data_IF_544829363231
#
_entry.id   IF_544829363231
#
_cell.length_a   1.000
_cell.length_b   1.000
_cell.length_c   1.000
_cell.angle_alpha   90.00
_cell.angle_beta   90.00
_cell.angle_gamma   90.00
#
_symmetry.space_group_name_H-M   'P 1'
#
loop_
_entity.id
_entity.type
_entity.pdbx_description
1 polymer ?
#
# COMPACT_ATOMS: atom_id res chain seq x y z
N UNK A 1 83.22 -13.51 -4.74
CA UNK A 1 81.82 -13.37 -3.84
C UNK A 1 81.62 -12.02 -4.55
N UNK A 2 80.65 -12.61 -5.67
CA UNK A 2 80.21 -11.06 -6.52
C UNK A 2 78.71 -11.02 -5.73
N UNK A 3 78.35 -10.09 -5.52
CA UNK A 3 77.11 -9.69 -5.15
C UNK A 3 76.14 -9.33 -6.26
N UNK A 4 75.12 -9.92 -6.25
CA UNK A 4 73.90 -9.53 -7.50
C UNK A 4 72.69 -8.41 -6.49
N UNK A 5 73.28 -7.81 -6.56
CA UNK A 5 71.53 -6.55 -6.17
C UNK A 5 70.96 -6.90 -7.11
N UNK A 6 69.38 -7.72 -6.76
CA UNK A 6 68.36 -7.41 -7.67
C UNK A 6 67.48 -6.40 -7.31
N UNK A 7 67.32 -5.49 -8.10
CA UNK A 7 66.11 -3.91 -8.03
C UNK A 7 64.93 -4.89 -8.45
N UNK A 8 63.91 -4.72 -7.20
CA UNK A 8 62.40 -4.96 -7.48
C UNK A 8 62.09 -3.76 -8.09
N UNK A 9 61.82 -3.82 -9.42
CA UNK A 9 60.49 -2.42 -9.52
C UNK A 9 59.34 -3.17 -9.18
N UNK A 10 58.70 -2.61 -8.44
CA UNK A 10 57.28 -2.36 -7.96
C UNK A 10 56.37 -1.80 -9.23
N UNK A 11 55.89 -2.00 -10.17
CA UNK A 11 54.85 -1.29 -10.85
C UNK A 11 53.35 -1.13 -10.37
N UNK A 12 53.43 0.11 -10.06
CA UNK A 12 52.12 0.66 -8.97
C UNK A 12 51.24 0.68 -10.87
N UNK A 13 50.84 -0.08 -10.89
CA UNK A 13 49.63 -0.45 -12.05
C UNK A 13 48.23 0.59 -11.59
N UNK A 14 48.39 1.91 -11.77
CA UNK A 14 47.57 2.98 -11.18
C UNK A 14 46.53 2.26 -12.62
N UNK A 15 45.81 1.92 -12.06
CA UNK A 15 44.33 1.15 -12.44
C UNK A 15 43.20 2.63 -12.72
N UNK A 16 43.51 3.08 -13.70
CA UNK A 16 42.18 3.79 -13.97
C UNK A 16 41.01 3.16 -13.96
N UNK A 17 40.24 3.35 -12.74
CA UNK A 17 38.68 3.03 -13.11
C UNK A 17 38.00 3.58 -14.47
N UNK A 18 38.24 2.76 -15.28
CA UNK A 18 37.35 3.34 -16.50
C UNK A 18 35.82 3.64 -16.22
N UNK A 19 35.44 4.85 -16.37
CA UNK A 19 34.10 5.28 -16.26
C UNK A 19 33.14 5.02 -17.17
N UNK A 20 32.00 4.47 -15.85
CA UNK A 20 30.93 3.92 -16.95
C UNK A 20 30.19 4.47 -17.79
N UNK A 21 29.94 3.46 -19.24
CA UNK A 21 29.30 4.32 -19.91
C UNK A 21 27.79 4.70 -19.55
N UNK A 22 27.37 5.95 -20.51
CA UNK A 22 25.84 6.35 -20.48
C UNK A 22 25.24 5.08 -20.33
N UNK A 23 25.04 4.68 -21.01
CA UNK A 23 24.63 3.27 -21.36
C UNK A 23 24.28 2.26 -19.65
N UNK A 24 25.68 1.86 -19.03
CA UNK A 24 25.66 1.33 -17.52
C UNK A 24 25.04 2.24 -16.94
N UNK A 25 25.20 3.54 -16.95
CA UNK A 25 24.67 4.13 -16.11
C UNK A 25 22.87 4.36 -16.26
N UNK A 26 22.44 4.57 -17.69
CA UNK A 26 21.02 4.78 -17.61
C UNK A 26 20.14 2.75 -17.58
N UNK A 27 21.00 2.06 -17.47
CA UNK A 27 21.03 0.42 -17.02
C UNK A 27 21.16 -0.04 -15.25
N UNK A 28 21.81 0.81 -14.69
CA UNK A 28 21.66 1.10 -13.56
C UNK A 28 20.00 2.05 -12.73
N UNK A 29 20.06 3.08 -13.71
CA UNK A 29 18.93 3.72 -13.11
C UNK A 29 17.44 3.19 -13.33
N UNK A 30 17.59 3.21 -14.36
CA UNK A 30 16.30 2.28 -14.87
C UNK A 30 15.50 1.79 -14.15
N UNK A 31 13.92 1.86 -14.08
CA UNK A 31 13.36 0.65 -13.35
C UNK A 31 13.47 0.48 -11.89
N UNK A 32 14.11 1.51 -10.63
CA UNK A 32 14.61 1.38 -9.87
C UNK A 32 13.61 1.52 -8.38
N UNK A 33 12.19 2.64 -9.07
CA UNK A 33 11.02 2.37 -8.17
C UNK A 33 10.43 1.30 -7.71
N UNK A 34 10.41 0.29 -8.30
CA UNK A 34 9.55 -1.09 -7.76
C UNK A 34 10.55 -1.38 -6.60
N UNK A 35 12.34 -1.37 -6.53
CA UNK A 35 13.17 -1.69 -5.63
C UNK A 35 13.44 -0.89 -4.36
N UNK A 36 12.72 0.79 -4.58
CA UNK A 36 12.69 1.31 -3.48
C UNK A 36 11.28 1.47 -3.05
N UNK A 37 10.15 0.87 -3.62
CA UNK A 37 8.93 0.47 -2.89
C UNK A 37 8.86 -0.88 -2.05
N UNK A 38 9.87 -1.97 -2.46
CA UNK A 38 9.89 -3.03 -1.54
C UNK A 38 10.75 -2.66 -0.14
N UNK A 39 12.12 -1.63 -0.27
CA UNK A 39 12.14 -1.09 0.68
C UNK A 39 11.46 -0.38 1.52
N UNK A 40 10.76 0.59 1.26
CA UNK A 40 9.50 1.01 1.98
C UNK A 40 8.96 0.13 2.70
N UNK A 41 7.85 -1.19 1.70
CA UNK A 41 7.27 -2.13 2.41
C UNK A 41 8.14 -2.64 3.11
N UNK A 42 9.10 -2.58 3.15
CA UNK A 42 10.45 -3.59 4.68
C UNK A 42 10.16 -2.77 5.90
N UNK A 43 10.31 -1.17 5.68
CA UNK A 43 10.14 -0.09 6.72
C UNK A 43 8.76 0.01 7.37
N UNK A 44 7.68 -0.39 6.98
CA UNK A 44 6.46 -0.32 6.91
C UNK A 44 5.79 -1.56 7.84
N UNK A 45 6.61 -2.56 7.65
CA UNK A 45 6.09 -3.73 8.45
C UNK A 45 6.81 -3.54 9.48
N UNK A 46 7.90 -3.12 9.53
CA UNK A 46 8.83 -3.01 11.08
C UNK A 46 8.34 -1.84 11.68
N UNK A 47 7.99 -0.73 11.32
CA UNK A 47 7.76 0.12 12.11
C UNK A 47 6.14 0.38 12.66
N UNK A 48 5.26 -1.37 12.24
CA UNK A 48 4.12 -1.79 12.30
C UNK A 48 3.31 -0.51 12.32
N UNK A 49 3.15 -0.60 11.16
CA UNK A 49 2.08 0.56 10.47
C UNK A 49 0.20 0.00 10.33
N UNK A 50 -1.06 0.69 11.01
CA UNK A 50 -2.06 0.38 10.64
C UNK A 50 -2.07 0.71 8.92
N UNK A 51 -3.24 -0.66 8.16
CA UNK A 51 -3.23 -0.75 6.89
C UNK A 51 -3.85 0.70 6.51
N UNK A 52 -4.68 1.77 6.76
CA UNK A 52 -5.42 2.65 6.52
C UNK A 52 -3.81 3.63 6.22
N UNK A 53 -2.74 4.28 6.93
CA UNK A 53 -1.36 4.80 7.24
C UNK A 53 -0.80 4.11 6.23
N UNK A 54 -0.64 2.69 5.95
CA UNK A 54 0.30 2.72 5.05
C UNK A 54 -0.30 2.96 3.34
N UNK A 55 -1.55 2.91 3.85
CA UNK A 55 -2.17 3.41 2.08
C UNK A 55 -1.52 5.02 1.88
N UNK A 56 -1.42 5.64 2.55
CA UNK A 56 -1.06 7.16 3.12
C UNK A 56 0.60 6.97 2.65
N UNK A 57 1.36 6.09 3.14
CA UNK A 57 3.04 6.03 3.29
C UNK A 57 3.04 5.65 1.73
N UNK A 58 2.12 4.92 0.97
CA UNK A 58 2.52 4.89 -0.45
C UNK A 58 2.13 6.13 -1.23
N UNK A 59 1.40 6.48 -0.78
CA UNK A 59 0.88 7.30 -1.78
C UNK A 59 1.67 8.36 -2.32
N UNK A 60 1.89 9.50 -1.35
CA UNK A 60 2.77 10.56 -1.15
C UNK A 60 3.84 10.55 -1.99
N UNK A 61 4.93 9.47 -1.83
CA UNK A 61 6.11 9.21 -2.43
C UNK A 61 6.16 8.88 -3.68
N UNK A 62 5.08 7.59 -4.16
CA UNK A 62 4.99 7.60 -5.60
C UNK A 62 4.58 8.60 -6.48
N UNK A 63 3.23 9.51 -5.58
CA UNK A 63 2.94 11.16 -6.52
C UNK A 63 4.26 11.67 -6.70
N UNK A 64 5.16 11.93 -5.71
CA UNK A 64 6.16 12.54 -5.95
C UNK A 64 7.63 12.10 -6.83
N UNK A 65 7.96 10.87 -7.20
CA UNK A 65 8.35 10.02 -8.00
C UNK A 65 7.96 10.17 -9.26
N UNK A 66 6.78 9.99 -9.54
CA UNK A 66 5.74 10.73 -10.38
C UNK A 66 6.07 11.92 -11.19
N UNK A 67 5.86 12.86 -10.41
CA UNK A 67 6.02 14.12 -10.81
C UNK A 67 7.37 14.74 -11.24
N UNK A 68 8.42 14.06 -10.24
CA UNK A 68 9.73 14.52 -10.60
C UNK A 68 10.05 14.01 -12.28
N UNK A 69 9.32 12.63 -12.56
CA UNK A 69 9.73 11.82 -14.00
C UNK A 69 9.31 12.82 -15.06
N UNK A 70 8.15 13.35 -15.15
CA UNK A 70 7.76 14.12 -16.28
C UNK A 70 8.11 15.12 -16.98
N UNK A 71 8.93 15.91 -16.51
CA UNK A 71 9.73 16.90 -17.58
C UNK A 71 10.25 16.00 -18.50
N UNK A 72 10.79 14.83 -18.61
CA UNK A 72 11.43 14.30 -19.29
C UNK A 72 10.14 13.24 -20.82
N UNK A 73 9.21 13.33 -20.01
CA UNK A 73 8.37 12.37 -20.70
C UNK A 73 6.89 13.55 -20.85
N UNK A 74 5.97 12.43 -22.06
CA UNK A 74 4.83 13.73 -22.78
C UNK A 74 3.95 12.93 -22.65
N UNK A 75 3.77 11.49 -22.53
CA UNK A 75 2.41 10.36 -22.61
C UNK A 75 1.39 10.79 -21.63
N UNK A 76 1.98 11.16 -20.33
CA UNK A 76 1.28 11.84 -19.09
C UNK A 76 1.15 12.72 -18.84
N UNK A 77 -0.28 13.21 -17.72
CA UNK A 77 -0.24 14.63 -17.62
C UNK A 77 0.17 14.82 -16.02
N UNK A 78 0.68 15.73 -15.79
CA UNK A 78 0.53 16.24 -14.34
C UNK A 78 -0.33 16.05 -13.22
N UNK A 79 -0.39 15.41 -11.97
CA UNK A 79 -1.58 15.49 -11.02
C UNK A 79 -2.19 16.82 -10.56
N UNK A 80 -1.32 17.66 -10.80
CA UNK A 80 -1.30 19.25 -10.19
C UNK A 80 -2.88 19.63 -11.35
N UNK A 81 -3.51 20.01 -9.97
CA UNK A 81 -5.05 20.37 -10.40
C UNK A 81 -6.09 19.47 -10.62
N UNK A 82 -5.47 18.12 -10.90
CA UNK A 82 -6.36 16.89 -10.60
C UNK A 82 -6.31 16.62 -9.79
N UNK A 83 -5.51 16.54 -8.71
CA UNK A 83 -5.91 16.05 -7.14
C UNK A 83 -5.94 16.68 -6.00
N UNK A 84 -6.79 16.98 -5.33
CA UNK A 84 -7.42 18.21 -4.14
C UNK A 84 -6.35 18.48 -3.58
N UNK A 85 -6.20 19.58 -3.90
CA UNK A 85 -5.10 21.00 -3.22
C UNK A 85 -3.89 20.69 -3.67
N UNK A 86 -3.67 19.98 -4.62
CA UNK A 86 -2.21 19.71 -5.15
C UNK A 86 -2.27 20.79 -6.44
N UNK A 87 -1.51 21.98 -6.30
CA UNK A 87 -1.09 23.00 -6.97
C UNK A 87 -0.10 22.47 -8.13
N UNK A 88 0.42 23.74 -8.69
CA UNK A 88 1.40 23.42 -9.43
C UNK A 88 2.90 22.80 -9.07
N UNK A 89 3.62 22.51 -9.29
CA UNK A 89 4.80 22.00 -8.90
C UNK A 89 6.19 22.63 -9.49
N UNK A 90 6.96 22.47 -8.90
CA UNK A 90 8.11 23.31 -9.37
C UNK A 90 8.87 22.55 -10.27
N UNK A 91 8.88 23.99 -11.57
CA UNK A 91 9.68 23.45 -12.56
C UNK A 91 11.02 23.08 -12.37
N UNK A 92 11.45 22.36 -13.49
CA UNK A 92 13.17 22.38 -14.21
C UNK A 92 13.57 23.66 -14.23
N UNK A 93 14.94 24.11 -14.09
CA UNK A 93 14.97 24.63 -15.04
C UNK A 93 15.89 24.83 -16.36
N UNK A 94 15.27 25.40 -17.07
CA UNK A 94 15.47 25.27 -18.58
C UNK A 94 17.48 25.35 -19.01
N UNK A 95 17.85 26.29 -18.51
CA UNK A 95 19.15 26.24 -18.90
C UNK A 95 19.90 25.20 -18.06
N UNK A 96 19.68 24.43 -17.38
CA UNK A 96 20.50 22.88 -16.48
C UNK A 96 19.91 21.46 -17.33
N UNK A 97 21.22 20.80 -17.06
CA UNK A 97 20.54 19.39 -17.54
C UNK A 97 20.24 18.75 -16.28
N UNK A 98 19.36 17.46 -16.37
CA UNK A 98 18.67 16.94 -15.62
C UNK A 98 18.66 15.15 -16.00
N UNK A 99 19.02 14.16 -14.86
CA UNK A 99 18.58 12.95 -15.44
C UNK A 99 17.34 12.79 -14.47
N UNK A 100 16.49 13.02 -15.17
CA UNK A 100 15.03 12.32 -14.27
C UNK A 100 14.68 11.07 -13.92
N UNK A 101 15.44 9.92 -14.31
CA UNK A 101 14.93 8.71 -13.28
C UNK A 101 16.26 9.05 -11.87
N UNK A 102 17.16 9.90 -11.86
CA UNK A 102 17.41 10.08 -10.15
C UNK A 102 16.61 11.04 -9.52
N UNK A 103 15.99 11.92 -10.39
CA UNK A 103 15.01 13.28 -9.45
C UNK A 103 13.92 12.45 -8.96
N UNK A 104 12.82 11.31 -10.11
CA UNK A 104 12.04 10.82 -9.13
C UNK A 104 12.89 10.17 -8.09
N UNK A 105 13.66 9.04 -7.83
CA UNK A 105 13.96 8.45 -6.82
C UNK A 105 14.19 9.70 -5.56
N UNK A 106 14.83 10.67 -5.91
CA UNK A 106 15.53 11.58 -5.03
C UNK A 106 13.69 12.28 -4.28
N UNK A 107 12.78 12.69 -5.48
CA UNK A 107 11.92 12.73 -5.01
C UNK A 107 10.64 11.92 -3.89
N UNK A 108 10.79 10.22 -4.29
CA UNK A 108 10.13 9.68 -3.66
C UNK A 108 11.15 9.34 -2.14
N UNK A 109 12.31 9.78 -1.96
CA UNK A 109 13.03 9.15 -0.88
C UNK A 109 12.68 10.54 0.03
N UNK A 110 12.95 11.51 -0.82
CA UNK A 110 12.77 12.72 0.37
C UNK A 110 11.11 12.85 1.05
N UNK A 111 10.19 12.24 0.34
CA UNK A 111 8.37 12.11 1.18
C UNK A 111 8.68 10.99 2.00
N UNK A 112 8.97 9.69 1.32
CA UNK A 112 8.90 8.30 2.43
C UNK A 112 9.74 8.39 3.40
N UNK A 113 10.75 8.93 4.06
CA UNK A 113 11.64 9.04 4.61
C UNK A 113 10.67 10.23 5.98
N UNK A 114 10.29 10.81 5.62
CA UNK A 114 9.37 12.00 6.29
C UNK A 114 7.97 11.53 7.04
N UNK A 115 7.61 10.04 6.33
CA UNK A 115 6.50 9.35 6.77
C UNK A 115 6.13 8.19 7.50
N UNK A 116 7.71 7.43 7.59
CA UNK A 116 7.61 6.36 8.59
C UNK A 116 8.53 7.38 9.69
N UNK A 117 8.63 6.04 10.57
CA UNK A 117 9.54 5.96 11.80
C UNK A 117 10.86 5.73 11.52
N UNK A 118 11.49 4.77 10.99
CA UNK A 118 12.97 4.87 10.69
C UNK A 118 12.95 5.32 9.35
N UNK A 119 12.70 6.47 9.07
CA UNK A 119 13.33 7.55 8.26
C UNK A 119 14.42 7.24 7.81
N UNK A 120 15.25 7.39 8.83
CA UNK A 120 16.96 6.76 8.84
C UNK A 120 17.23 5.52 7.87
N UNK A 121 16.65 4.44 7.87
CA UNK A 121 17.17 3.24 7.13
C UNK A 121 16.80 4.02 5.07
N UNK A 122 15.68 4.84 5.17
CA UNK A 122 15.60 4.77 3.74
C UNK A 122 16.73 5.72 3.44
N UNK A 123 17.23 6.80 4.44
CA UNK A 123 18.49 7.98 3.90
C UNK A 123 19.64 6.76 3.77
N UNK A 124 19.91 6.00 4.61
CA UNK A 124 21.20 5.18 4.00
C UNK A 124 20.92 4.78 2.84
N UNK A 125 20.04 3.82 2.86
CA UNK A 125 19.65 3.44 1.53
C UNK A 125 19.92 4.91 0.33
N UNK A 126 19.34 5.52 0.35
CA UNK A 126 19.72 6.78 -0.98
C UNK A 126 20.98 7.08 -0.80
N UNK A 127 21.84 7.57 0.45
CA UNK A 127 23.85 7.43 0.22
C UNK A 127 24.41 6.65 -0.56
N UNK A 128 23.79 5.38 -0.42
CA UNK A 128 24.41 4.02 -0.96
C UNK A 128 23.95 4.09 -2.45
N UNK A 129 22.77 4.52 -2.64
CA UNK A 129 22.65 5.05 -4.16
C UNK A 129 23.41 6.15 -4.89
N UNK A 130 23.51 6.98 -4.18
CA UNK A 130 24.65 8.26 -4.42
C UNK A 130 25.90 7.98 -4.73
N UNK A 131 26.08 7.36 -3.82
CA UNK A 131 27.44 6.94 -4.02
C UNK A 131 28.19 5.92 -5.08
N UNK A 132 26.91 5.23 -5.65
CA UNK A 132 27.46 4.32 -6.84
C UNK A 132 27.24 5.07 -7.70
N UNK A 133 26.06 6.22 -7.98
CA UNK A 133 25.75 7.03 -9.67
C UNK A 133 27.68 7.82 -9.45
N UNK A 134 28.19 8.15 -8.05
CA UNK A 134 29.00 8.97 -8.26
C UNK A 134 30.00 7.78 -9.01
N UNK A 135 30.31 6.60 -8.30
CA UNK A 135 30.80 5.57 -8.67
C UNK A 135 31.37 5.38 -10.12
N UNK A 136 30.07 4.96 -10.54
CA UNK A 136 29.99 4.99 -11.78
C UNK A 136 30.34 6.41 -12.79
N UNK A 137 30.73 7.28 -11.99
CA UNK A 137 31.16 8.49 -12.65
C UNK A 137 30.27 9.54 -13.63
N UNK A 138 29.02 9.42 -12.98
CA UNK A 138 27.98 10.41 -13.82
C UNK A 138 28.08 11.82 -13.62
N UNK A 139 28.45 13.07 -14.33
CA UNK A 139 28.42 14.15 -14.01
C UNK A 139 28.49 14.71 -13.27
N UNK A 140 29.33 15.68 -12.36
CA UNK A 140 28.71 16.07 -10.92
C UNK A 140 27.20 16.92 -10.83
N UNK A 141 27.71 18.14 -12.32
CA UNK A 141 26.34 18.96 -12.41
C UNK A 141 25.07 18.41 -12.50
N UNK A 142 25.34 17.49 -13.52
CA UNK A 142 23.84 16.58 -13.88
C UNK A 142 23.11 15.67 -12.72
N UNK A 143 24.19 15.34 -11.54
CA UNK A 143 23.46 14.85 -10.52
C UNK A 143 23.45 15.96 -9.60
N UNK A 144 23.94 16.77 -9.06
CA UNK A 144 23.49 17.46 -8.48
C UNK A 144 22.05 18.51 -8.78
N UNK A 145 21.98 18.92 -10.24
CA UNK A 145 20.59 19.30 -10.83
C UNK A 145 19.78 18.46 -10.48
N UNK A 146 19.78 17.06 -10.93
CA UNK A 146 18.68 16.03 -10.32
C UNK A 146 18.30 16.30 -9.20
N UNK A 147 19.24 15.78 -8.04
CA UNK A 147 19.34 15.77 -6.61
C UNK A 147 18.34 16.92 -6.24
N UNK A 148 18.99 18.39 -6.23
CA UNK A 148 18.12 19.80 -6.31
C UNK A 148 16.98 19.51 -6.93
N UNK A 149 16.71 19.01 -7.97
CA UNK A 149 14.79 19.05 -8.59
C UNK A 149 14.26 18.28 -7.84
N UNK A 150 14.93 16.78 -7.89
CA UNK A 150 13.77 15.72 -7.30
C UNK A 150 13.53 16.19 -5.69
N UNK A 151 14.90 17.03 -5.13
CA UNK A 151 14.64 17.72 -3.55
C UNK A 151 13.18 18.51 -3.37
N UNK A 152 13.08 19.58 -4.39
CA UNK A 152 12.37 20.33 -4.50
C UNK A 152 10.61 19.82 -5.12
N UNK A 153 10.52 18.94 -5.70
CA UNK A 153 9.26 18.28 -6.10
C UNK A 153 8.73 17.53 -4.63
N UNK A 154 9.76 16.78 -4.13
CA UNK A 154 9.35 15.96 -2.66
C UNK A 154 9.18 17.35 -1.53
N UNK A 155 10.10 17.84 -1.35
CA UNK A 155 9.39 18.86 -0.47
C UNK A 155 7.87 19.56 -0.70
N UNK A 156 7.41 20.07 -2.09
CA UNK A 156 6.31 20.70 -2.48
C UNK A 156 5.30 19.35 -1.78
N UNK A 157 5.61 18.12 -2.59
CA UNK A 157 4.69 17.19 -1.97
C UNK A 157 4.44 16.90 -0.02
N UNK A 158 5.72 16.75 0.02
CA UNK A 158 5.26 16.96 1.62
C UNK A 158 4.23 18.53 1.90
N UNK A 159 4.69 19.43 1.86
CA UNK A 159 4.15 20.63 2.14
C UNK A 159 2.42 20.36 2.15
N UNK A 160 2.07 19.74 1.08
CA UNK A 160 0.76 19.31 0.51
C UNK A 160 0.35 18.09 1.41
N UNK A 161 1.13 17.20 1.63
CA UNK A 161 0.82 15.74 2.35
C UNK A 161 0.45 16.76 3.49
N UNK A 162 1.21 17.60 4.37
CA UNK A 162 0.94 17.91 5.85
C UNK A 162 -0.29 19.15 6.24
N UNK A 163 -1.60 18.81 4.67
CA UNK A 163 -2.39 19.36 4.72
C UNK A 163 -2.81 18.70 4.22
N UNK A 164 -3.64 17.62 4.49
CA UNK A 164 -4.19 16.66 4.55
C UNK A 164 -5.16 16.04 5.78
N UNK A 165 -5.02 16.80 6.86
CA UNK A 165 -5.43 16.53 8.40
C UNK A 165 -4.96 15.06 9.21
N UNK A 166 -3.78 14.29 8.43
CA UNK A 166 -3.45 13.12 9.07
C UNK A 166 -3.17 13.70 10.42
N UNK A 167 -2.11 14.52 10.58
CA UNK A 167 -1.74 14.95 12.30
C UNK A 167 -3.23 15.66 12.69
N UNK A 168 -4.35 16.03 12.62
CA UNK A 168 -5.32 16.57 13.18
C UNK A 168 -6.15 15.35 13.64
N UNK A 169 -6.11 14.44 12.88
CA UNK A 169 -7.01 13.25 13.01
C UNK A 169 -7.33 12.51 14.96
N UNK A 170 -5.84 12.60 15.13
CA UNK A 170 -5.52 12.06 16.59
C UNK A 170 -6.48 13.13 17.79
N UNK A 171 -6.80 14.32 17.09
CA UNK A 171 -7.43 14.93 18.47
C UNK A 171 -8.49 15.31 18.60
N UNK A 172 -8.96 14.54 17.13
CA UNK A 172 -10.76 14.43 17.16
C UNK A 172 -11.62 13.19 18.22
N UNK A 173 -10.58 12.98 19.25
CA UNK A 173 -11.01 11.62 19.72
C UNK A 173 -11.07 10.30 19.94
N UNK A 174 -11.02 9.34 20.68
CA UNK A 174 -11.40 8.13 20.47
C UNK A 174 -12.87 7.82 20.04
N UNK A 175 -12.70 6.25 19.60
CA UNK A 175 -14.03 5.72 19.33
C UNK A 175 -15.11 5.36 20.65
N UNK A 176 -15.86 5.61 21.38
CA UNK A 176 -16.46 5.05 22.23
C UNK A 176 -17.73 3.98 21.96
N UNK A 177 -17.34 3.07 22.68
CA UNK A 177 -18.48 1.72 22.81
C UNK A 177 -19.73 2.17 22.69
N UNK A 178 -20.85 1.60 21.94
CA UNK A 178 -21.91 1.90 22.11
C UNK A 178 -22.87 0.38 22.95
N UNK A 179 -23.37 0.90 24.24
CA UNK A 179 -24.25 0.16 24.40
C UNK A 179 -25.80 -0.73 23.35
N UNK A 180 -24.97 -0.98 22.21
CA UNK A 180 -26.04 -1.89 21.59
C UNK A 180 -25.57 -3.01 20.99
N UNK A 181 -26.34 -3.86 20.82
CA UNK A 181 -25.61 -5.30 20.20
C UNK A 181 -25.19 -5.47 19.00
N UNK A 182 -25.53 -4.28 17.83
CA UNK A 182 -25.55 -4.60 16.21
C UNK A 182 -24.75 -3.83 15.91
N UNK A 183 -23.88 -3.08 17.04
CA UNK A 183 -22.98 -1.94 17.00
C UNK A 183 -20.91 -3.24 17.25
N UNK A 184 -20.26 -2.24 16.88
CA UNK A 184 -19.32 -2.97 16.69
C UNK A 184 -18.77 -3.11 18.40
N UNK A 185 -17.92 -3.83 18.98
CA UNK A 185 -17.40 -3.90 20.36
C UNK A 185 -15.70 -4.47 20.00
N UNK A 186 -14.81 -4.06 20.88
CA UNK A 186 -13.33 -5.07 20.87
C UNK A 186 -13.80 -5.75 20.53
N UNK A 187 -12.73 -7.07 19.70
CA UNK A 187 -12.68 -8.45 19.95
C UNK A 187 -11.22 -8.96 20.59
N UNK A 188 -11.72 -10.59 20.70
CA UNK A 188 -10.28 -11.28 21.79
C UNK A 188 -9.63 -11.24 20.30
N UNK A 189 -8.37 -11.53 20.84
CA UNK A 189 -8.02 -12.08 22.11
C UNK A 189 -7.28 -10.53 22.98
N UNK A 190 -6.98 -9.48 22.52
CA UNK A 190 -6.30 -8.25 22.88
C UNK A 190 -7.76 -7.12 23.45
N UNK A 191 -8.74 -7.58 23.23
CA UNK A 191 -9.85 -6.10 23.22
C UNK A 191 -9.11 -4.79 22.60
N UNK A 192 -8.39 -4.96 21.60
CA UNK A 192 -8.07 -3.47 20.98
C UNK A 192 -9.06 -2.43 20.68
N UNK A 193 -8.37 -0.92 21.07
CA UNK A 193 -9.37 -0.15 20.67
C UNK A 193 -9.21 0.30 19.20
N UNK A 194 -10.33 0.98 18.90
CA UNK A 194 -10.82 1.10 17.21
C UNK A 194 -9.22 2.18 16.92
N UNK A 195 -8.98 0.80 16.05
CA UNK A 195 -8.01 1.71 14.78
C UNK A 195 -8.68 2.62 13.80
N UNK A 196 -8.13 3.78 13.86
CA UNK A 196 -8.15 4.88 12.90
C UNK A 196 -9.66 5.09 12.70
N UNK A 197 -10.31 5.33 13.93
CA UNK A 197 -11.59 6.04 13.75
C UNK A 197 -11.68 7.16 13.21
N UNK A 198 -10.98 8.12 13.22
CA UNK A 198 -11.13 9.13 12.76
C UNK A 198 -10.61 9.07 11.05
N UNK A 199 -10.16 8.44 10.42
CA UNK A 199 -9.49 7.98 8.74
C UNK A 199 -10.79 8.58 7.71
N UNK A 200 -11.82 8.66 8.06
CA UNK A 200 -12.51 9.33 7.01
C UNK A 200 -12.56 10.93 7.31
N UNK A 201 -11.98 11.12 8.19
CA UNK A 201 -11.67 13.02 7.83
C UNK A 201 -10.41 13.19 7.11
N UNK A 202 -9.67 12.84 6.66
CA UNK A 202 -8.99 12.68 5.99
C UNK A 202 -8.91 13.13 4.41
N UNK A 203 -8.37 14.43 4.03
CA UNK A 203 -8.76 14.45 2.66
C UNK A 203 -8.31 13.63 1.97
N UNK A 204 -9.37 13.18 0.77
CA UNK A 204 -9.18 12.22 -0.34
C UNK A 204 -8.87 12.70 -1.32
N UNK A 205 -7.98 12.37 -2.00
CA UNK A 205 -6.86 12.61 -3.70
C UNK A 205 -8.19 12.90 -4.52
N UNK A 206 -8.58 12.30 -5.11
CA UNK A 206 -9.87 12.71 -6.22
C UNK A 206 -11.15 12.91 -5.23
N UNK A 207 -11.67 12.09 -4.62
CA UNK A 207 -12.98 11.90 -4.15
C UNK A 207 -13.40 13.21 -4.13
N UNK A 208 -14.74 13.33 -4.39
CA UNK A 208 -15.30 15.23 -3.57
C UNK A 208 -15.64 14.90 -2.07
N UNK A 209 -15.59 13.73 -1.55
CA UNK A 209 -15.97 13.45 -0.03
C UNK A 209 -15.84 12.21 -0.10
N UNK A 210 -15.46 11.90 1.45
CA UNK A 210 -14.74 10.42 2.02
C UNK A 210 -16.41 9.76 1.92
N UNK A 211 -17.58 10.24 1.87
CA UNK A 211 -18.86 9.66 2.01
C UNK A 211 -19.43 9.52 0.51
N UNK A 212 -18.71 10.19 -0.91
CA UNK A 212 -19.08 10.22 -2.21
C UNK A 212 -19.57 8.37 -2.69
N UNK A 213 -19.06 7.43 -2.06
CA UNK A 213 -19.22 6.30 -2.30
C UNK A 213 -19.81 4.97 -1.28
N UNK A 214 -20.59 6.04 -0.27
CA UNK A 214 -20.92 5.37 1.21
C UNK A 214 -21.78 3.96 0.55
N UNK A 215 -21.98 3.08 0.64
CA UNK A 215 -23.09 1.84 0.01
C UNK A 215 -23.99 2.05 0.95
N UNK A 216 -25.24 1.48 0.55
CA UNK A 216 -26.29 1.31 1.43
C UNK A 216 -26.62 0.57 2.56
N UNK A 217 -27.15 1.14 3.79
CA UNK A 217 -26.96 0.33 4.82
C UNK A 217 -26.95 -0.88 4.79
N UNK A 218 -26.69 -1.75 6.00
CA UNK A 218 -26.20 -3.49 5.66
C UNK A 218 -27.61 -3.91 6.39
N UNK A 219 -27.87 -5.42 6.03
CA UNK A 219 -28.69 -6.06 6.69
C UNK A 219 -28.98 -5.94 8.37
N UNK A 220 -30.54 -5.56 8.28
CA UNK A 220 -30.65 -5.19 10.10
C UNK A 220 -30.12 -6.38 11.07
N UNK A 221 -30.11 -5.85 11.57
CA UNK A 221 -29.60 -6.60 13.23
C UNK A 221 -30.78 -7.26 13.48
N UNK A 222 -30.83 -9.16 13.53
CA UNK A 222 -32.00 -9.54 14.20
C UNK A 222 -31.49 -11.16 14.53
N UNK A 223 -31.66 -11.14 15.84
CA UNK A 223 -31.59 -12.60 16.46
C UNK A 223 -32.31 -14.12 16.06
N UNK A 224 -33.12 -13.39 15.36
CA UNK A 224 -34.08 -14.72 15.34
C UNK A 224 -33.59 -15.51 13.87
N UNK A 225 -33.49 -17.22 14.36
CA UNK A 225 -32.96 -17.83 13.08
C UNK A 225 -33.41 -18.16 11.83
N UNK A 226 -34.41 -17.55 11.63
CA UNK A 226 -34.94 -17.46 10.28
C UNK A 226 -34.62 -15.81 9.38
N UNK A 227 -34.16 -15.33 10.59
CA UNK A 227 -33.88 -13.90 9.63
C UNK A 227 -32.43 -13.87 8.50
N UNK A 228 -32.56 -12.58 7.89
CA UNK A 228 -31.60 -13.09 7.03
C UNK A 228 -30.18 -12.64 7.18
N UNK A 229 -30.38 -11.46 8.44
CA UNK A 229 -28.69 -11.49 9.54
C UNK A 229 -28.43 -12.44 10.20
N UNK A 230 -29.34 -13.34 10.22
CA UNK A 230 -28.77 -15.16 11.07
C UNK A 230 -28.14 -15.66 10.29
N UNK A 231 -29.02 -16.10 8.96
CA UNK A 231 -28.47 -16.91 7.84
C UNK A 231 -26.69 -16.48 7.75
N UNK A 232 -26.58 -15.19 7.39
CA UNK A 232 -24.77 -14.69 7.15
C UNK A 232 -24.16 -15.04 8.20
N UNK A 233 -24.56 -14.73 9.55
CA UNK A 233 -23.70 -15.50 10.72
C UNK A 233 -23.82 -16.90 10.94
N UNK A 234 -24.28 -17.72 9.90
CA UNK A 234 -24.27 -18.92 9.94
C UNK A 234 -23.57 -19.62 8.82
N UNK A 235 -23.50 -18.37 8.10
CA UNK A 235 -22.76 -18.84 6.67
C UNK A 235 -21.45 -18.96 6.69
N UNK A 236 -20.81 -17.74 7.99
CA UNK A 236 -19.56 -17.43 8.33
C UNK A 236 -19.52 -18.46 9.28
N UNK A 237 -19.93 -18.98 9.93
CA UNK A 237 -20.15 -20.27 11.48
C UNK A 237 -19.57 -21.16 10.49
N UNK A 238 -20.17 -21.99 9.00
CA UNK A 238 -19.47 -22.90 8.44
C UNK A 238 -18.72 -22.99 7.74
N UNK A 239 -18.56 -21.55 7.41
CA UNK A 239 -16.93 -21.63 6.53
C UNK A 239 -16.07 -21.99 7.23
N UNK A 240 -15.78 -21.15 8.29
CA UNK A 240 -14.69 -22.26 9.43
C UNK A 240 -14.81 -23.03 9.97
N UNK A 241 -15.73 -23.59 10.49
CA UNK A 241 -16.50 -24.74 11.37
C UNK A 241 -16.04 -26.18 10.41
N UNK A 242 -16.35 -25.92 8.77
CA UNK A 242 -16.69 -26.53 8.00
C UNK A 242 -15.77 -26.32 6.59
N UNK A 243 -14.84 -25.79 6.22
CA UNK A 243 -13.97 -25.74 5.16
C UNK A 243 -14.21 -26.25 3.95
N UNK A 244 -13.91 -25.71 2.80
CA UNK A 244 -13.76 -26.02 2.08
C UNK A 244 -12.11 -26.41 1.77
N UNK A 245 -12.25 -27.88 0.44
CA UNK A 245 -10.60 -27.81 0.26
C UNK A 245 -10.20 -26.67 -0.29
N UNK A 246 -9.03 -25.21 0.23
CA UNK A 246 -8.06 -24.68 -0.39
C UNK A 246 -8.90 -23.13 0.64
N UNK A 247 -9.93 -23.12 1.26
CA UNK A 247 -10.45 -21.82 2.13
C UNK A 247 -9.54 -21.73 3.07
N UNK A 248 -8.69 -22.20 3.93
CA UNK A 248 -8.34 -21.73 4.93
C UNK A 248 -6.47 -21.33 4.08
N UNK A 249 -6.08 -22.20 3.57
CA UNK A 249 -4.82 -21.61 2.96
C UNK A 249 -5.36 -20.16 1.94
N UNK A 250 -6.47 -20.00 1.47
CA UNK A 250 -7.14 -18.41 1.16
C UNK A 250 -7.14 -17.65 2.25
N UNK A 251 -7.49 -17.86 3.21
CA UNK A 251 -7.69 -17.20 3.87
C UNK A 251 -6.41 -16.39 5.03
N UNK A 252 -5.44 -17.52 4.86
CA UNK A 252 -4.19 -17.26 5.48
C UNK A 252 -3.07 -16.45 4.11
N UNK A 253 -3.47 -16.70 3.54
CA UNK A 253 -2.41 -15.93 2.23
C UNK A 253 -2.96 -14.72 1.69
N UNK A 254 -4.42 -14.27 2.08
CA UNK A 254 -4.88 -12.60 2.20
C UNK A 254 -5.02 -12.16 3.38
N UNK A 255 -3.99 -12.77 4.70
CA UNK A 255 -4.07 -12.56 6.11
C UNK A 255 -3.57 -10.86 6.23
N UNK A 256 -3.14 -10.12 5.37
CA UNK A 256 -2.52 -8.96 5.49
C UNK A 256 -2.78 -8.16 6.46
N UNK A 257 -2.99 -8.50 7.71
CA UNK A 257 -2.84 -7.64 9.42
C UNK A 257 -2.19 -7.56 9.95
N UNK A 258 -1.23 -6.44 9.73
CA UNK A 258 0.24 -6.00 10.68
C UNK A 258 -0.72 -6.08 11.97
N UNK A 259 -1.49 -5.92 13.07
CA UNK A 259 -2.81 -5.51 13.54
C UNK A 259 -2.80 -6.88 14.33
N UNK A 260 -2.61 -8.06 13.54
CA UNK A 260 -2.09 -9.67 14.30
C UNK A 260 -1.45 -9.40 15.66
N UNK A 261 -1.94 -10.07 17.06
CA UNK A 261 -1.01 -9.51 18.07
C UNK A 261 -1.10 -11.21 18.46
N UNK A 262 -0.10 -11.38 19.51
CA UNK A 262 0.22 -12.55 20.34
C UNK A 262 0.22 -12.10 21.95
N UNK A 263 -0.37 -11.85 22.55
CA UNK A 263 -0.07 -11.60 24.21
C UNK A 263 0.27 -13.09 24.97
N UNK A 264 1.53 -12.82 25.51
CA UNK A 264 1.99 -13.71 26.48
C UNK A 264 2.73 -13.11 28.18
N UNK A 265 1.82 -13.64 28.89
CA UNK A 265 1.79 -12.57 30.27
C UNK A 265 1.77 -11.68 30.09
N UNK A 266 2.65 -11.02 30.14
CA UNK A 266 2.48 -8.59 30.20
C UNK A 266 2.83 -8.29 29.00
N UNK A 267 3.40 -9.26 27.62
CA UNK A 267 4.19 -8.57 26.51
C UNK A 267 2.97 -8.86 25.31
N UNK A 268 2.81 -8.26 24.96
CA UNK A 268 2.07 -8.09 23.74
C UNK A 268 2.68 -7.61 22.22
N UNK A 269 3.47 -8.62 21.44
CA UNK A 269 3.89 -8.46 20.19
C UNK A 269 2.80 -8.33 19.26
N UNK A 270 3.21 -7.50 18.05
CA UNK A 270 2.71 -7.68 16.68
C UNK A 270 3.10 -8.84 15.39
N UNK A 271 2.99 -9.30 14.62
CA UNK A 271 3.38 -10.18 14.00
C UNK A 271 3.66 -9.21 12.81
N UNK A 272 5.12 -9.14 12.52
CA UNK A 272 5.97 -8.58 11.13
C UNK A 272 5.16 -9.64 9.60
N UNK A 273 3.70 -8.75 9.38
CA UNK A 273 3.26 -8.87 8.40
C UNK A 273 2.67 -7.96 7.12
N UNK A 274 2.71 -8.41 6.16
CA UNK A 274 2.63 -7.28 5.00
C UNK A 274 1.22 -6.91 5.30
N UNK A 275 1.11 -5.42 4.32
CA UNK A 275 -0.51 -5.13 4.43
C UNK A 275 -1.30 -4.72 3.09
N UNK A 276 -2.65 -4.75 3.28
CA UNK A 276 -3.46 -5.05 1.99
C UNK A 276 -2.39 -3.98 0.89
N UNK A 277 -2.38 -2.57 1.32
CA UNK A 277 -1.81 -1.59 0.27
C UNK A 277 -0.34 -2.22 0.13
N UNK A 278 0.52 -2.59 0.91
CA UNK A 278 1.59 -3.20 0.55
C UNK A 278 1.44 -4.53 -0.41
N UNK A 279 0.87 -5.65 -0.64
CA UNK A 279 0.30 -6.54 -1.40
C UNK A 279 0.09 -5.92 -2.70
N UNK A 280 -0.70 -4.87 -2.72
CA UNK A 280 -1.00 -4.57 -4.32
C UNK A 280 -0.17 -3.74 -4.68
N UNK A 281 0.86 -2.77 -3.73
CA UNK A 281 2.12 -2.22 -4.31
C UNK A 281 2.96 -3.38 -5.29
N UNK A 282 3.06 -4.25 -4.34
CA UNK A 282 4.10 -5.27 -4.69
C UNK A 282 3.60 -5.88 -6.22
N UNK A 283 2.34 -6.10 -6.28
CA UNK A 283 1.66 -6.95 -7.65
C UNK A 283 2.03 -6.08 -8.66
N UNK A 284 1.76 -4.31 -8.43
CA UNK A 284 1.87 -3.59 -9.32
C UNK A 284 3.36 -3.30 -9.85
N UNK A 285 4.25 -3.65 -8.80
CA UNK A 285 5.84 -4.03 -9.08
C UNK A 285 6.67 -5.04 -9.81
N UNK A 286 5.46 -6.26 -9.46
CA UNK A 286 5.89 -7.40 -10.37
C UNK A 286 5.59 -7.29 -11.82
N UNK A 287 4.42 -6.11 -11.62
CA UNK A 287 3.80 -6.47 -13.25
C UNK A 287 4.70 -5.14 -14.01
N UNK A 288 5.20 -4.07 -13.37
CA UNK A 288 6.15 -3.56 -14.25
C UNK A 288 7.47 -4.10 -14.12
N UNK A 289 7.99 -4.85 -13.80
CA UNK A 289 9.18 -5.81 -13.72
C UNK A 289 8.82 -6.48 -14.90
N UNK A 290 8.03 -8.13 -14.56
CA UNK A 290 7.99 -8.52 -16.19
C UNK A 290 7.63 -7.89 -17.23
N UNK A 291 6.59 -6.71 -17.26
CA UNK A 291 6.47 -6.64 -18.70
C UNK A 291 7.49 -5.14 -19.16
N UNK A 292 8.85 -5.10 -18.28
CA UNK A 292 9.54 -4.24 -18.52
C UNK A 292 9.40 -3.06 -18.92
N UNK A 293 7.94 -1.84 -18.07
CA UNK A 293 7.61 -0.91 -18.55
C UNK A 293 9.00 0.37 -17.89
N UNK A 294 8.76 1.28 -18.49
CA UNK A 294 9.43 2.54 -18.79
C UNK A 294 9.51 3.15 -17.46
N UNK A 295 10.38 4.23 -16.97
CA UNK A 295 9.76 4.98 -15.79
C UNK A 295 8.85 5.36 -15.22
N UNK A 296 8.57 6.23 -16.57
CA UNK A 296 7.39 7.01 -16.44
C UNK A 296 5.95 5.48 -16.08
N UNK A 297 5.56 4.79 -17.05
CA UNK A 297 4.66 3.94 -17.24
C UNK A 297 4.74 3.06 -15.36
N UNK A 298 5.74 3.60 -15.07
CA UNK A 298 6.17 2.47 -14.08
C UNK A 298 5.96 3.16 -12.83
N UNK A 299 5.92 4.44 -12.89
CA UNK A 299 5.69 5.41 -11.92
C UNK A 299 4.08 5.89 -11.89
N UNK A 300 3.55 5.87 -12.97
CA UNK A 300 1.98 5.97 -13.23
C UNK A 300 1.58 4.83 -12.89
N UNK A 301 1.54 4.15 -13.33
CA UNK A 301 1.01 2.52 -12.25
C UNK A 301 0.90 2.64 -10.86
N UNK A 302 2.54 3.08 -10.24
CA UNK A 302 2.62 2.54 -8.90
C UNK A 302 1.94 3.78 -8.31
N UNK A 303 1.83 4.96 -8.83
CA UNK A 303 1.38 6.03 -8.39
C UNK A 303 -0.31 5.82 -8.62
N UNK A 304 -1.05 5.71 -9.49
CA UNK A 304 -2.35 5.21 -9.71
C UNK A 304 -2.85 4.43 -8.74
N UNK A 305 -2.44 3.03 -8.37
CA UNK A 305 -2.67 1.97 -7.84
C UNK A 305 -2.32 2.74 -6.33
N UNK A 306 -1.49 3.16 -5.57
CA UNK A 306 -1.59 3.83 -4.32
C UNK A 306 -2.93 5.26 -4.15
N UNK A 307 -2.90 6.11 -5.32
CA UNK A 307 -4.07 6.75 -5.05
C UNK A 307 -5.23 6.12 -4.80
N UNK A 308 -5.72 4.78 -5.53
CA UNK A 308 -6.62 3.95 -5.80
C UNK A 308 -6.63 3.56 -4.36
N UNK A 309 -5.52 2.69 -3.80
CA UNK A 309 -6.01 2.64 -2.39
C UNK A 309 -5.96 2.88 -0.96
N UNK A 310 -5.38 4.46 -1.35
CA UNK A 310 -5.58 5.58 -0.19
C UNK A 310 -7.18 6.33 -0.25
N UNK A 311 -7.52 6.77 -1.36
CA UNK A 311 -9.15 6.93 -1.95
C UNK A 311 -9.71 5.89 -0.81
N UNK A 312 -10.13 4.80 -1.35
CA UNK A 312 -10.65 3.51 -0.94
C UNK A 312 -10.30 3.32 0.43
N UNK A 313 -9.31 3.47 1.22
CA UNK A 313 -9.17 3.32 2.73
C UNK A 313 -10.22 4.82 3.72
N UNK A 314 -10.27 6.06 2.81
CA UNK A 314 -10.97 6.57 3.45
C UNK A 314 -12.54 6.84 3.45
N UNK A 315 -12.95 6.39 2.14
CA UNK A 315 -14.35 6.33 1.82
C UNK A 315 -14.87 4.91 2.80
N UNK A 316 -13.69 3.74 2.67
CA UNK A 316 -14.62 2.91 3.31
C UNK A 316 -14.61 2.88 5.18
N UNK A 317 -13.19 3.71 5.50
CA UNK A 317 -13.54 3.83 6.85
C UNK A 317 -14.27 4.98 7.48
N UNK A 318 -14.87 5.56 6.37
CA UNK A 318 -15.96 6.57 6.92
C UNK A 318 -17.47 5.75 6.91
N UNK A 319 -17.43 4.80 5.80
CA UNK A 319 -18.28 4.03 6.05
C UNK A 319 -18.62 2.80 7.09
N UNK A 320 -17.80 2.30 7.59
CA UNK A 320 -17.56 1.34 8.70
C UNK A 320 -17.64 2.06 9.79
N UNK A 321 -17.24 3.42 10.25
CA UNK A 321 -17.16 4.50 11.72
C UNK A 321 -19.08 4.89 11.65
N UNK A 322 -19.42 5.07 10.18
CA UNK A 322 -20.76 5.51 9.82
C UNK A 322 -21.92 4.53 10.10
N UNK A 323 -21.22 3.31 10.23
CA UNK A 323 -22.71 1.85 10.14
C UNK A 323 -21.99 1.55 11.72
N UNK A 324 -20.98 1.44 11.82
CA UNK A 324 -20.74 0.63 13.24
C UNK A 324 -21.31 -0.66 13.52
N UNK A 325 -21.14 -1.45 12.74
CA UNK A 325 -21.72 -2.63 12.35
C UNK A 325 -20.87 -3.81 13.05
N UNK A 326 -21.72 -4.54 13.60
CA UNK A 326 -21.12 -5.76 14.51
C UNK A 326 -20.31 -6.67 13.90
N UNK A 327 -19.39 -7.37 14.27
CA UNK A 327 -18.23 -8.56 13.91
C UNK A 327 -19.08 -10.00 14.20
N UNK A 328 -18.96 -11.14 12.85
CA UNK A 328 -19.75 -12.45 12.96
C UNK A 328 -19.17 -13.00 14.30
N UNK A 329 -17.93 -12.84 14.75
CA UNK A 329 -16.92 -13.41 16.19
C UNK A 329 -18.00 -13.03 17.34
N UNK A 330 -18.58 -11.89 17.52
CA UNK A 330 -19.63 -10.90 18.63
C UNK A 330 -20.88 -11.86 18.61
N UNK A 331 -21.53 -12.04 17.47
CA UNK A 331 -22.63 -12.43 17.01
C UNK A 331 -22.70 -14.06 17.10
N UNK A 332 -21.97 -14.71 16.75
CA UNK A 332 -21.68 -15.87 16.38
C UNK A 332 -21.32 -16.80 18.50
N UNK A 333 -20.40 -16.45 18.77
CA UNK A 333 -20.05 -16.47 20.46
C UNK A 333 -21.59 -16.54 21.11
N UNK A 334 -22.19 -15.17 20.76
CA UNK A 334 -23.06 -15.10 22.15
C UNK A 334 -24.84 -15.89 21.42
N UNK A 335 -25.14 -16.13 20.01
CA UNK A 335 -26.31 -17.00 19.88
C UNK A 335 -26.33 -18.17 18.81
N UNK A 336 -24.99 -18.93 18.61
CA UNK A 336 -24.17 -19.90 17.98
C UNK A 336 -23.71 -21.12 18.85
N UNK A 337 -22.33 -20.66 18.89
CA UNK A 337 -21.67 -21.46 19.62
C UNK A 337 -20.69 -20.35 20.22
N UNK A 338 -20.85 -20.65 21.96
CA UNK A 338 -19.88 -19.50 22.62
C UNK A 338 -18.26 -19.86 22.27
N UNK A 339 -18.20 -20.69 22.13
CA UNK A 339 -16.28 -21.99 21.88
C UNK A 339 -16.23 -21.11 20.75
N UNK A 340 -17.04 -20.92 19.60
CA UNK A 340 -16.34 -20.44 18.36
C UNK A 340 -15.30 -19.66 18.56
N UNK A 341 -14.26 -19.73 17.49
CA UNK A 341 -13.09 -18.67 17.22
C UNK A 341 -13.12 -18.48 15.53
N UNK A 342 -12.79 -17.28 15.11
CA UNK A 342 -12.69 -16.87 13.83
C UNK A 342 -10.65 -17.74 13.37
N UNK A 343 -10.91 -18.42 12.21
CA UNK A 343 -9.77 -18.60 11.48
C UNK A 343 -8.47 -17.68 11.71
N UNK A 344 -8.81 -16.59 11.58
CA UNK A 344 -7.77 -15.28 11.48
C UNK A 344 -8.24 -14.37 12.43
N UNK A 345 -7.45 -13.74 13.36
CA UNK A 345 -7.37 -12.75 14.08
C UNK A 345 -8.93 -11.67 13.91
N UNK A 346 -9.67 -11.53 14.54
CA UNK A 346 -11.15 -10.24 13.85
C UNK A 346 -10.19 -9.04 14.08
N UNK A 347 -10.38 -7.99 13.08
CA UNK A 347 -9.21 -7.12 13.52
C UNK A 347 -10.30 -5.74 14.26
N UNK A 348 -9.10 -4.95 14.79
CA UNK A 348 -10.07 -4.19 15.78
C UNK A 348 -11.24 -2.89 15.24
N UNK A 349 -11.70 -2.81 13.98
CA UNK A 349 -12.93 -1.68 13.62
C UNK A 349 -13.62 -2.37 13.01
N UNK A 350 -14.75 -1.40 13.16
CA UNK A 350 -15.99 -1.95 12.65
C UNK A 350 -15.98 -2.90 11.34
N UNK A 351 -17.42 -3.87 11.26
CA UNK A 351 -17.07 -5.18 10.20
C UNK A 351 -17.41 -4.57 8.45
N UNK A 352 -18.34 -3.34 8.40
CA UNK A 352 -18.85 -3.39 7.26
C UNK A 352 -18.77 -2.00 6.56
N UNK A 353 -18.44 -1.95 5.48
CA UNK A 353 -18.14 -2.78 4.27
C UNK A 353 -16.66 -3.24 4.30
N UNK A 354 -16.03 -4.50 3.91
CA UNK A 354 -15.61 -5.24 4.12
C UNK A 354 -13.85 -3.91 3.40
N UNK A 355 -13.19 -4.30 4.26
CA UNK A 355 -11.70 -3.55 3.92
C UNK A 355 -11.26 -3.70 2.62
N UNK A 356 -10.65 -4.66 3.14
CA UNK A 356 -9.47 -5.73 1.58
C UNK A 356 -10.62 -6.09 0.70
N UNK A 357 -11.90 -6.10 0.24
CA UNK A 357 -12.74 -6.11 -1.01
C UNK A 357 -12.71 -4.73 -1.60
N UNK A 358 -12.73 -3.72 -0.80
CA UNK A 358 -12.92 -2.26 -1.20
C UNK A 358 -11.88 -1.71 -1.81
N UNK A 359 -10.60 -1.98 -0.96
CA UNK A 359 -9.21 -1.56 -2.02
C UNK A 359 -8.82 -2.40 -2.58
N UNK A 360 -9.38 -3.84 -2.97
CA UNK A 360 -8.49 -4.69 -3.72
C UNK A 360 -9.40 -4.64 -4.84
N UNK A 361 -10.62 -4.10 -4.87
CA UNK A 361 -11.34 -3.76 -6.03
C UNK A 361 -11.25 -2.37 -6.65
N UNK A 362 -10.70 -1.90 -6.13
CA UNK A 362 -10.32 -0.16 -6.65
C UNK A 362 -9.11 -0.52 -7.34
N UNK A 363 -7.77 -1.15 -5.83
CA UNK A 363 -6.47 -1.22 -7.12
C UNK A 363 -6.80 -2.04 -8.69
N UNK A 364 -7.35 -3.25 -8.36
CA UNK A 364 -7.63 -4.18 -9.51
C UNK A 364 -8.37 -2.76 -10.84
N UNK A 365 -9.09 -2.58 -10.10
CA UNK A 365 -9.63 -1.57 -11.43
C UNK A 365 -8.64 -0.74 -12.17
N UNK A 366 -8.06 -0.38 -11.10
CA UNK A 366 -6.85 0.13 -11.95
C UNK A 366 -5.62 -0.02 -12.72
N UNK A 367 -5.06 -1.67 -11.98
CA UNK A 367 -4.18 -2.10 -12.26
C UNK A 367 -4.82 -2.66 -14.01
N UNK A 368 -6.21 -3.25 -13.93
CA UNK A 368 -6.60 -3.16 -15.15
C UNK A 368 -6.43 -2.51 -16.02
N UNK A 369 -7.00 -0.93 -15.92
CA UNK A 369 -6.71 -0.20 -16.90
C UNK A 369 -5.17 0.07 -17.83
N UNK A 370 -4.56 0.24 -16.57
CA UNK A 370 -3.33 0.35 -17.04
C UNK A 370 -2.19 -0.83 -17.91
N UNK A 371 -2.82 -2.03 -17.19
CA UNK A 371 -2.21 -3.07 -18.04
C UNK A 371 -3.02 -4.43 -19.14
N UNK A 372 -4.53 -3.40 -19.12
CA UNK A 372 -5.36 -4.36 -19.92
C UNK A 372 -6.01 -5.48 -19.37
N UNK A 373 -7.20 -5.91 -20.01
CA UNK A 373 -8.32 -6.54 -19.53
C UNK A 373 -7.72 -8.52 -19.30
N UNK A 374 -7.97 -8.94 -18.66
CA UNK A 374 -7.58 -10.60 -18.53
C UNK A 374 -6.21 -10.51 -18.45
N UNK A 375 -5.22 -9.55 -17.69
CA UNK A 375 -3.54 -9.65 -17.88
C UNK A 375 -3.53 -10.77 -16.33
N UNK A 376 -2.81 -11.99 -17.01
CA UNK A 376 -2.01 -13.22 -16.18
C UNK A 376 -1.19 -12.77 -15.29
N UNK A 377 -1.12 -13.21 -14.44
CA UNK A 377 0.63 -12.70 -13.34
C UNK A 377 0.48 -13.78 -12.49
N UNK A 378 1.90 -14.15 -12.20
CA UNK A 378 2.24 -15.04 -10.96
C UNK A 378 2.56 -13.93 -9.52
N UNK A 379 1.63 -13.94 -8.27
CA UNK A 379 1.93 -13.27 -7.45
C UNK A 379 2.54 -13.88 -6.78
N UNK A 380 3.77 -13.55 -5.88
CA UNK A 380 5.21 -13.52 -5.17
C UNK A 380 4.90 -13.34 -3.42
N UNK A 381 4.19 -12.41 -3.43
CA UNK A 381 4.15 -11.30 -2.39
C UNK A 381 4.12 -12.08 -0.98
N UNK A 382 3.61 -12.49 -1.02
CA UNK A 382 3.96 -13.83 0.31
C UNK A 382 4.80 -15.23 0.42
N UNK A 383 5.54 -14.91 -0.40
CA UNK A 383 6.82 -15.66 -0.67
C UNK A 383 7.85 -15.53 0.65
N UNK A 384 8.08 -14.59 1.13
CA UNK A 384 9.05 -13.86 1.94
C UNK A 384 8.47 -14.55 3.42
N UNK A 385 6.97 -14.38 3.60
CA UNK A 385 6.47 -15.11 4.81
C UNK A 385 5.67 -16.52 4.71
N UNK A 386 6.82 -17.52 3.86
CA UNK A 386 6.43 -18.88 3.71
C UNK A 386 5.08 -19.25 3.08
N UNK A 387 4.32 -17.94 2.43
CA UNK A 387 3.21 -18.77 1.51
C UNK A 387 3.48 -19.25 0.06
N UNK A 388 2.73 -20.45 -0.75
CA UNK A 388 3.41 -20.34 -2.26
C UNK A 388 3.27 -19.28 -2.99
N UNK A 389 3.61 -19.46 -4.28
CA UNK A 389 3.05 -18.01 -5.52
C UNK A 389 1.63 -18.54 -5.76
N UNK A 390 0.81 -17.77 -5.56
CA UNK A 390 -0.46 -17.60 -7.00
C UNK A 390 -0.26 -17.00 -8.15
N UNK A 391 -0.99 -18.09 -9.23
CA UNK A 391 -1.26 -17.49 -10.81
C UNK A 391 -2.60 -17.09 -10.57
N UNK A 392 -3.17 -15.94 -11.06
CA UNK A 392 -4.07 -15.04 -11.42
C UNK A 392 -4.75 -14.90 -12.71
N UNK A 393 -5.56 -15.14 -13.62
CA UNK A 393 -5.60 -14.72 -14.84
C UNK A 393 -6.41 -13.23 -15.21
N UNK A 394 -6.70 -12.48 -14.15
CA UNK A 394 -7.06 -11.40 -13.73
C UNK A 394 -6.55 -10.73 -12.25
N UNK A 395 -6.45 -9.07 -12.54
CA UNK A 395 -6.86 -8.67 -11.24
C UNK A 395 -7.83 -8.44 -10.59
N UNK A 396 -8.59 -8.15 -11.05
CA UNK A 396 -10.49 -8.63 -11.01
C UNK A 396 -10.50 -10.18 -9.59
N UNK A 397 -9.58 -11.24 -10.50
CA UNK A 397 -9.81 -12.73 -10.12
C UNK A 397 -8.92 -12.16 -8.61
N UNK A 398 -8.18 -12.12 -8.37
CA UNK A 398 -7.24 -11.31 -7.51
C UNK A 398 -7.50 -11.01 -6.44
N UNK A 399 -8.28 -9.55 -6.78
CA UNK A 399 -9.19 -9.12 -5.87
C UNK A 399 -10.35 -9.89 -5.02
N UNK A 400 -11.42 -10.88 -5.81
CA UNK A 400 -12.46 -11.40 -5.70
C UNK A 400 -11.62 -12.67 -4.62
N UNK A 401 -10.79 -12.93 -4.37
CA UNK A 401 -10.39 -13.98 -3.82
C UNK A 401 -9.58 -13.78 -2.29
N UNK A 402 -9.02 -12.37 -2.62
CA UNK A 402 -8.79 -10.89 -1.41
C UNK A 402 -9.82 -11.03 -0.82
N UNK A 403 -11.12 -10.69 -1.23
CA UNK A 403 -12.29 -10.50 -0.71
C UNK A 403 -12.91 -11.81 0.14
N UNK A 404 -13.36 -12.93 -0.68
CA UNK A 404 -13.87 -14.41 -0.09
C UNK A 404 -13.07 -14.67 0.73
N UNK A 405 -11.56 -14.64 1.15
CA UNK A 405 -10.46 -15.09 1.98
C UNK A 405 -11.06 -14.47 3.29
N UNK A 406 -11.77 -13.39 3.62
CA UNK A 406 -12.37 -12.85 5.04
C UNK A 406 -13.25 -13.38 5.18
N UNK A 407 -13.95 -14.43 4.67
CA UNK A 407 -15.52 -14.96 5.01
C UNK A 407 -15.11 -16.13 5.24
N UNK A 408 -13.60 -16.84 4.72
CA UNK A 408 -13.37 -17.89 4.67
C UNK A 408 -12.15 -17.98 6.49
N UNK A 409 -11.47 -16.82 6.74
CA UNK A 409 -11.58 -16.38 7.78
C UNK A 409 -12.13 -16.40 8.92
N UNK A 410 -13.39 -16.40 8.76
CA UNK A 410 -14.47 -15.68 9.63
C UNK A 410 -14.63 -14.06 10.03
N UNK A 411 -14.16 -13.35 9.46
CA UNK A 411 -14.31 -11.98 10.15
C UNK A 411 -15.36 -11.06 9.07
N UNK A 412 -15.58 -11.31 8.44
CA UNK A 412 -16.87 -10.38 7.33
C UNK A 412 -17.88 -11.22 6.91
N UNK A 413 -18.99 -10.59 6.62
CA UNK A 413 -20.37 -11.41 6.15
C UNK A 413 -20.33 -11.10 4.32
N UNK A 414 -21.12 -12.18 4.19
CA UNK A 414 -20.74 -11.95 2.74
C UNK A 414 -21.20 -10.68 1.79
N UNK A 415 -22.34 -10.42 2.54
CA UNK A 415 -22.83 -8.87 1.73
C UNK A 415 -22.00 -7.84 2.31
N UNK A 416 -20.81 -8.11 3.33
CA UNK A 416 -19.62 -6.93 3.42
C UNK A 416 -18.82 -6.86 2.45
N UNK A 417 -18.45 -8.28 2.06
CA UNK A 417 -17.67 -8.49 0.99
C UNK A 417 -18.24 -8.24 -0.45
N UNK A 418 -19.78 -8.20 -1.09
CA UNK A 418 -20.22 -8.10 -2.30
C UNK A 418 -20.44 -6.05 -2.74
N UNK A 419 -20.29 -5.89 -0.83
CA UNK A 419 -20.38 -4.43 -0.98
C UNK A 419 -19.73 -3.67 -1.27
N UNK A 420 -18.47 -4.24 -0.32
CA UNK A 420 -16.52 -3.32 -0.49
C UNK A 420 -16.34 -3.83 -1.95
N UNK A 421 -16.73 -4.92 -2.54
CA UNK A 421 -16.26 -4.78 -4.50
C UNK A 421 -16.72 -4.08 -5.00
N UNK A 422 -18.13 -3.62 -4.96
CA UNK A 422 -18.57 -2.23 -5.63
C UNK A 422 -18.39 -1.29 -5.63
N UNK A 423 -18.17 -0.78 -3.86
CA UNK A 423 -17.79 0.46 -3.72
C UNK A 423 -16.55 0.95 -3.95
N UNK A 424 -15.49 -0.22 -4.17
CA UNK A 424 -13.80 -0.11 -4.28
C UNK A 424 -14.01 -0.16 -5.74
N UNK A 425 -14.44 -1.11 -7.03
CA UNK A 425 -14.74 -0.78 -8.27
C UNK A 425 -15.12 0.38 -8.86
N UNK A 426 -15.96 1.11 -7.55
CA UNK A 426 -17.03 2.54 -8.66
C UNK A 426 -15.65 3.15 -8.27
N UNK A 427 -15.36 3.39 -7.02
CA UNK A 427 -13.87 4.36 -6.57
C UNK A 427 -12.77 4.14 -7.71
N UNK A 428 -12.19 2.86 -8.00
CA UNK A 428 -11.50 2.77 -9.03
C UNK A 428 -11.54 3.40 -10.62
N UNK A 429 -13.02 2.84 -11.05
CA UNK A 429 -13.46 3.75 -11.92
C UNK A 429 -13.52 5.21 -12.13
N UNK A 430 -13.91 5.96 -11.14
CA UNK A 430 -13.76 7.33 -11.05
C UNK A 430 -12.58 7.93 -10.88
N UNK A 431 -11.59 7.57 -10.06
CA UNK A 431 -10.07 7.61 -10.05
C UNK A 431 -9.36 7.84 -12.09
N UNK A 432 -9.46 6.59 -12.73
CA UNK A 432 -9.29 6.43 -13.58
C UNK A 432 -9.81 7.30 -14.67
N UNK A 433 -11.12 8.06 -14.40
CA UNK A 433 -11.88 9.35 -15.06
C UNK A 433 -11.67 10.54 -14.47
N UNK A 434 -10.72 10.66 -13.17
CA UNK A 434 -10.01 12.06 -13.34
C UNK A 434 -8.75 11.98 -13.67
N UNK A 435 -7.76 11.13 -13.82
CA UNK A 435 -6.33 11.10 -13.97
C UNK A 435 -6.32 10.74 -15.09
N UNK A 436 -7.00 9.85 -15.81
CA UNK A 436 -6.32 10.28 -17.58
C UNK A 436 -7.83 10.61 -18.17
#
# INVERSE_FOLDING_TARGET
MRNINVFWFLLFVLGCKQKATQAEIDVFCKNQLPEWNKKLTYIIITDIFTPPVCSRIYAYPNIAAYEALLPEHKTYASYAGKLKGLETLPAPDSSKKYYYPVSGIIAFTTVAQKLVFNGDAMLEKEKAYLKQLDSLGIEKELLNNSVEYGRAVGKHILAWAAKDGYLQRTSLGGYIVKNNPARWVPTPPDYMDAVENNWGTIRPMTLDSASQFRPLPPIAYDTAKGSSFYKECYQVYEAVAKPKAGDSTTAWYWDDNPNTSITDGHITYFLQKNSPPGHWIHIACGVAEKEKYNDEKTAAMLSQTAIALFDAFISCWEAKYFYNYVRPETFINKYIDKNWEPLIQTPPFPEYPSGHSTISASAAAVLTHLAGDNYSFIDSTEVPYGRPVRQFNSFYEAAQQASYSRMYGGIHFREALETGSKQGKAIGNFIISKLN
#
